data_IF_832513751486
#
_entry.id   IF_832513751486
#
_cell.length_a   1.000
_cell.length_b   1.000
_cell.length_c   1.000
_cell.angle_alpha   90.00
_cell.angle_beta   90.00
_cell.angle_gamma   90.00
#
_symmetry.space_group_name_H-M   'P 1'
#
loop_
_entity.id
_entity.type
_entity.pdbx_description
1 polymer ?
#
# COMPACT_ATOMS: atom_id res chain seq x y z
N UNK A 1 -4.47 4.82 21.06
CA UNK A 1 -4.52 5.29 19.44
C UNK A 1 -3.50 4.81 19.11
N UNK A 2 -2.14 5.25 19.54
CA UNK A 2 -0.63 4.78 19.07
C UNK A 2 -1.06 3.49 18.67
N UNK A 3 -1.21 2.19 19.55
CA UNK A 3 -1.19 1.02 18.95
C UNK A 3 -1.90 0.69 17.55
N UNK A 4 -3.08 1.11 17.42
CA UNK A 4 -4.05 0.93 16.04
C UNK A 4 -3.09 1.80 15.20
N UNK A 5 -2.26 2.96 15.41
CA UNK A 5 -1.44 3.74 14.19
C UNK A 5 -0.87 3.10 14.08
N UNK A 6 -0.20 2.26 14.61
CA UNK A 6 1.23 1.09 14.40
C UNK A 6 0.66 0.17 13.50
N UNK A 7 -0.18 -0.70 13.78
CA UNK A 7 -0.75 -1.42 13.15
C UNK A 7 -1.92 -1.23 11.69
N UNK A 8 -2.04 -0.12 11.37
CA UNK A 8 -2.51 0.38 9.95
C UNK A 8 -1.12 0.43 9.51
N UNK A 9 -0.38 1.38 9.93
CA UNK A 9 1.08 1.31 9.50
C UNK A 9 1.84 0.35 8.40
N UNK A 10 1.77 -1.19 10.05
CA UNK A 10 2.20 -1.80 9.13
C UNK A 10 1.65 -2.17 8.16
N UNK A 11 -0.05 -2.76 8.42
CA UNK A 11 -0.16 -3.14 6.99
C UNK A 11 -0.31 -2.44 5.74
N UNK A 12 -0.19 -0.94 5.82
CA UNK A 12 -0.11 -0.72 4.54
C UNK A 12 1.64 -0.69 4.17
N UNK A 13 2.66 -0.61 4.68
CA UNK A 13 3.84 -1.13 4.62
C UNK A 13 4.00 -2.25 4.20
N UNK A 14 3.14 -3.53 4.64
CA UNK A 14 2.87 -5.07 3.76
C UNK A 14 2.53 -4.78 2.82
N UNK A 15 1.14 -4.20 2.44
CA UNK A 15 0.75 -4.08 0.73
C UNK A 15 1.66 -3.41 0.00
N UNK A 16 2.93 -2.19 -0.16
CA UNK A 16 3.80 -1.89 -0.58
C UNK A 16 4.23 -3.14 -0.93
N UNK A 17 4.72 -4.16 -0.20
CA UNK A 17 5.74 -5.55 -0.35
C UNK A 17 5.51 -5.84 -1.88
N UNK A 18 6.78 -5.99 -2.56
CA UNK A 18 6.81 -6.68 -3.84
C UNK A 18 6.12 -8.36 -3.56
N UNK A 19 6.57 -8.70 -3.05
CA UNK A 19 5.67 -10.18 -2.89
C UNK A 19 4.58 -10.26 -2.51
N UNK A 20 4.05 -9.17 -1.82
CA UNK A 20 2.45 -9.03 -1.25
C UNK A 20 1.44 -8.53 -2.60
N UNK A 21 2.19 -8.00 -3.47
CA UNK A 21 1.80 -7.04 -4.77
C UNK A 21 1.32 -8.45 -5.94
N UNK A 22 2.44 -9.41 -5.68
CA UNK A 22 2.49 -10.56 -6.66
C UNK A 22 1.69 -11.78 -6.10
N UNK A 23 0.81 -11.90 -4.74
CA UNK A 23 0.42 -13.08 -4.03
C UNK A 23 -1.25 -12.23 -4.10
N UNK A 24 -2.24 -13.05 -4.82
CA UNK A 24 -3.31 -12.83 -4.85
C UNK A 24 -4.04 -13.47 -3.05
N UNK A 25 -2.86 -14.75 -2.72
CA UNK A 25 -3.46 -14.94 -1.51
C UNK A 25 -3.45 -13.77 0.04
N UNK A 26 -2.04 -13.20 -0.38
CA UNK A 26 -1.31 -12.05 0.67
C UNK A 26 -2.71 -10.76 0.20
N UNK A 27 -2.56 -10.56 -0.81
CA UNK A 27 -3.14 -9.36 -0.72
C UNK A 27 -4.59 -9.83 -0.49
N UNK A 28 -5.78 -11.00 -0.26
CA UNK A 28 -6.76 -11.58 -0.04
C UNK A 28 -7.33 -11.29 1.67
N UNK A 29 -5.72 -10.91 2.14
CA UNK A 29 -5.69 -11.30 3.50
C UNK A 29 -5.80 -9.59 4.24
N UNK A 30 -5.55 -8.85 3.19
CA UNK A 30 -5.57 -7.13 3.67
C UNK A 30 -6.57 -6.42 2.97
N UNK A 31 -6.71 -7.37 1.98
CA UNK A 31 -8.21 -5.96 1.09
C UNK A 31 -9.40 -6.75 1.28
N UNK A 32 -10.12 -6.14 1.88
CA UNK A 32 -11.93 -6.01 1.87
C UNK A 32 -12.85 -6.62 0.73
N UNK A 33 -13.38 -7.66 0.34
CA UNK A 33 -14.38 -7.96 -0.71
C UNK A 33 -15.01 -6.66 -1.58
N UNK A 34 -15.24 -5.55 -0.43
CA UNK A 34 -15.75 -4.44 -1.08
C UNK A 34 -14.52 -3.18 -1.46
N UNK A 35 -13.36 -3.56 -1.39
CA UNK A 35 -12.46 -2.33 -1.87
C UNK A 35 -12.12 -1.82 -3.09
N UNK A 36 -12.14 -0.64 -2.93
CA UNK A 36 -12.26 0.19 -4.42
C UNK A 36 -11.01 1.27 -3.92
N UNK A 37 -10.36 1.98 -5.50
CA UNK A 37 -9.29 2.61 -5.39
C UNK A 37 -9.59 3.90 -5.99
N UNK A 38 -9.27 4.47 -5.95
CA UNK A 38 -9.41 6.22 -7.27
C UNK A 38 -7.95 6.05 -7.28
N UNK A 39 -7.34 5.22 -8.72
CA UNK A 39 -6.17 5.45 -9.55
C UNK A 39 -5.37 7.05 -9.75
N UNK A 40 -3.91 7.28 -9.92
CA UNK A 40 -3.41 8.15 -10.21
C UNK A 40 -4.12 8.62 -11.78
N UNK A 41 -4.41 7.90 -12.78
CA UNK A 41 -5.51 7.70 -14.24
C UNK A 41 -6.49 8.37 -13.48
N UNK A 42 -6.78 8.40 -12.48
CA UNK A 42 -8.46 8.65 -12.30
C UNK A 42 -9.28 7.90 -12.96
N UNK A 43 -8.76 6.49 -13.02
CA UNK A 43 -9.70 5.08 -13.22
C UNK A 43 -10.18 4.76 -11.97
N UNK A 44 -11.53 4.25 -11.32
CA UNK A 44 -11.95 3.40 -10.57
C UNK A 44 -11.83 2.54 -10.23
N UNK A 45 -11.09 1.90 -9.53
CA UNK A 45 -10.75 0.07 -9.21
C UNK A 45 -10.99 -0.38 -8.33
N UNK A 46 -12.04 -1.52 -8.77
CA UNK A 46 -12.71 -1.99 -7.37
C UNK A 46 -12.01 -3.36 -7.49
N UNK A 47 -11.75 -3.95 -6.21
CA UNK A 47 -11.11 -5.29 -6.38
C UNK A 47 -11.72 -6.94 -6.14
N UNK A 48 -11.55 -7.23 -6.52
CA UNK A 48 -12.12 -8.55 -6.87
C UNK A 48 -11.07 -9.64 -6.31
N UNK A 49 -11.43 -10.74 -5.22
CA UNK A 49 -10.33 -12.01 -4.79
C UNK A 49 -10.23 -12.68 -6.36
N UNK A 50 -8.26 -12.84 -6.19
CA UNK A 50 -8.34 -13.51 -6.86
C UNK A 50 -7.26 -12.35 -7.82
N UNK A 51 -7.62 -10.53 -7.67
CA UNK A 51 -6.51 -10.03 -8.12
C UNK A 51 -5.09 -9.51 -7.45
N UNK A 52 -3.94 -9.20 -8.36
CA UNK A 52 -2.70 -8.91 -8.09
C UNK A 52 -2.94 -7.13 -8.66
N UNK A 53 -1.79 -7.02 -7.74
CA UNK A 53 -1.93 -5.53 -8.19
C UNK A 53 -0.24 -5.25 -8.96
N UNK A 54 0.81 -6.23 -9.28
CA UNK A 54 2.12 -6.25 -9.88
C UNK A 54 2.27 -7.55 -11.10
N UNK A 55 1.24 -8.03 -11.88
CA UNK A 55 1.61 -8.79 -12.10
C UNK A 55 2.60 -9.22 -13.44
N UNK A 56 2.86 -8.32 -14.62
CA UNK A 56 3.68 -7.36 -14.99
C UNK A 56 5.25 -6.73 -15.09
N UNK A 57 5.27 -6.02 -13.54
CA UNK A 57 6.21 -5.65 -13.26
C UNK A 57 7.38 -5.87 -12.56
N UNK A 58 8.77 -5.83 -13.08
CA UNK A 58 9.36 -6.34 -12.39
C UNK A 58 10.04 -5.35 -11.65
N UNK A 59 8.78 -5.62 -10.26
CA UNK A 59 8.44 -4.82 -8.99
C UNK A 59 9.55 -4.88 -8.09
N UNK A 60 10.59 -6.36 -8.23
CA UNK A 60 11.77 -6.32 -7.64
C UNK A 60 12.48 -5.15 -7.51
N UNK A 61 12.59 -3.84 -8.27
CA UNK A 61 13.17 -3.11 -7.94
C UNK A 61 12.73 -1.74 -7.20
N UNK A 62 11.27 -1.67 -7.66
CA UNK A 62 10.37 -0.66 -7.49
C UNK A 62 10.28 -0.83 -5.69
N UNK A 63 10.68 0.09 -4.71
CA UNK A 63 10.45 0.40 -3.64
C UNK A 63 9.54 1.60 -3.07
N UNK A 64 8.69 1.32 -2.33
CA UNK A 64 7.82 2.20 -1.77
C UNK A 64 8.25 2.48 -0.40
N UNK A 65 7.96 4.23 -0.34
CA UNK A 65 8.23 4.70 1.18
C UNK A 65 6.93 5.47 1.70
N UNK A 66 6.25 5.08 2.87
CA UNK A 66 5.69 5.95 3.52
C UNK A 66 5.68 7.25 4.27
N UNK A 67 5.48 8.44 4.15
CA UNK A 67 5.97 9.22 5.03
C UNK A 67 4.48 10.18 5.09
N UNK A 68 5.23 11.11 6.58
CA UNK A 68 3.67 11.98 7.32
C UNK A 68 2.73 11.15 7.22
N UNK A 69 2.85 9.71 7.83
CA UNK A 69 1.52 8.85 8.58
C UNK A 69 1.12 9.40 9.75
N UNK A 70 -0.17 9.26 9.43
CA UNK A 70 -1.54 9.85 10.36
C UNK A 70 -2.34 9.25 10.26
N UNK A 71 -3.25 8.79 11.65
CA UNK A 71 -4.54 8.29 11.59
C UNK A 71 -5.57 9.25 11.95
N UNK A 72 -6.71 9.37 12.05
CA UNK A 72 -8.09 10.03 12.37
C UNK A 72 -8.78 9.18 12.63
N UNK A 73 -9.11 9.09 13.79
CA UNK A 73 -10.96 7.77 14.18
C UNK A 73 -12.03 8.57 13.69
N UNK A 74 -12.86 8.03 12.81
CA UNK A 74 -14.11 8.42 12.47
C UNK A 74 -15.33 8.16 12.93
N UNK A 75 -15.26 6.54 13.03
CA UNK A 75 -16.10 6.30 14.44
C UNK A 75 -15.24 4.96 15.33
N UNK A 76 -15.81 4.02 16.08
CA UNK A 76 -15.91 2.81 16.89
C UNK A 76 -15.13 1.58 15.94
N UNK A 77 -15.27 1.81 14.91
CA UNK A 77 -15.07 0.94 13.40
C UNK A 77 -14.07 1.54 12.79
N UNK A 78 -14.39 2.74 12.26
CA UNK A 78 -13.71 3.43 10.68
C UNK A 78 -12.32 4.37 11.27
N UNK A 79 -11.40 4.32 10.63
CA UNK A 79 -10.23 4.96 10.82
C UNK A 79 -9.80 5.59 9.08
N UNK A 80 -9.22 7.21 9.61
CA UNK A 80 -8.87 7.68 7.58
C UNK A 80 -7.11 7.85 8.56
N UNK A 81 -6.72 6.70 7.47
CA UNK A 81 -5.39 7.01 7.31
C UNK A 81 -4.79 8.10 6.51
N UNK A 82 -3.81 8.93 6.54
CA UNK A 82 -3.30 9.82 5.82
C UNK A 82 -1.96 9.57 5.38
N UNK A 83 -1.10 9.84 4.49
CA UNK A 83 0.16 9.62 4.37
C UNK A 83 0.41 9.88 2.85
N UNK A 84 2.19 10.50 2.72
CA UNK A 84 2.65 10.34 1.62
C UNK A 84 3.16 9.11 0.61
N UNK A 85 2.67 8.51 0.03
CA UNK A 85 3.83 7.58 -0.61
C UNK A 85 4.80 8.07 -1.95
N UNK A 86 6.24 7.52 -1.50
CA UNK A 86 7.40 8.00 -1.76
C UNK A 86 7.84 7.01 -2.99
N UNK A 87 8.08 6.96 -4.23
CA UNK A 87 9.13 5.88 -4.91
C UNK A 87 10.65 6.13 -5.16
N UNK A 88 11.05 5.48 -4.30
CA UNK A 88 12.28 4.89 -3.99
C UNK A 88 13.11 4.09 -5.17
N UNK A 89 13.54 5.35 -6.09
CA UNK A 89 14.56 4.70 -7.40
C UNK A 89 15.64 4.50 -6.66
N UNK A 90 15.89 2.85 -6.67
CA UNK A 90 17.28 2.34 -6.69
C UNK A 90 18.45 3.02 -7.66
N UNK A 91 18.53 3.66 -8.52
CA UNK A 91 19.17 4.39 -9.24
C UNK A 91 19.78 6.08 -9.15
N UNK A 92 18.95 6.34 -7.93
CA UNK A 92 19.67 7.28 -7.08
C UNK A 92 20.45 7.46 -6.24
N UNK A 93 20.89 6.09 -5.82
CA UNK A 93 21.50 5.99 -4.81
C UNK A 93 23.14 5.51 -4.88
N UNK A 94 23.37 5.30 -6.26
CA UNK A 94 24.65 5.35 -6.94
C UNK A 94 25.40 6.33 -7.01
N UNK A 95 24.73 7.44 -6.93
CA UNK A 95 25.38 9.07 -7.89
C UNK A 95 25.46 9.99 -6.19
N UNK A 96 25.60 9.01 -4.61
CA UNK A 96 26.23 9.68 -3.55
C UNK A 96 27.63 9.03 -3.63
N UNK A 97 28.75 9.39 -4.31
CA UNK A 97 30.05 9.23 -3.70
C UNK A 97 31.33 10.02 -4.23
#
# INVERSE_FOLDING_TARGET
>A
MELIEKQIFELENELLKAETRKSAEKISELMSDDFMEFCVSGNVYNYNKGDVFDKDINSSEIKWEIKEFTIKQLSKESILATYYENLLNLQQIIRGN
#
